data_IF_728455647623
#
_entry.id   IF_728455647623
#
_cell.length_a   1.000
_cell.length_b   1.000
_cell.length_c   1.000
_cell.angle_alpha   90.00
_cell.angle_beta   90.00
_cell.angle_gamma   90.00
#
_symmetry.space_group_name_H-M   'P 1'
#
loop_
_entity.id
_entity.type
_entity.pdbx_description
1 polymer ?
#
# COMPACT_ATOMS: atom_id res chain seq x y z
N UNK A 1 -17.17 -3.35 37.00
CA UNK A 1 -16.43 -3.91 35.59
C UNK A 1 -15.39 -3.33 35.60
N UNK A 2 -14.31 -3.98 36.07
CA UNK A 2 -12.80 -3.24 35.93
C UNK A 2 -12.63 -2.85 33.99
N UNK A 3 -12.31 -1.87 34.17
CA UNK A 3 -11.89 -1.80 32.42
C UNK A 3 -10.36 -2.31 32.53
N UNK A 4 -9.28 -3.38 32.31
CA UNK A 4 -8.46 -3.93 32.40
C UNK A 4 -7.73 -3.23 30.97
N UNK A 5 -7.22 -1.84 30.75
CA UNK A 5 -7.00 -1.08 29.91
C UNK A 5 -5.41 -1.95 29.69
N UNK A 6 -5.47 -3.17 28.81
CA UNK A 6 -4.29 -3.71 28.43
C UNK A 6 -2.96 -2.72 28.15
N UNK A 7 -2.46 -2.28 28.60
CA UNK A 7 -1.01 -1.32 28.01
C UNK A 7 -0.45 -2.21 26.20
N UNK A 8 -0.38 -1.40 25.47
CA UNK A 8 0.40 -2.28 24.04
C UNK A 8 1.85 -2.86 24.70
N UNK A 9 2.30 -3.82 24.13
CA UNK A 9 3.80 -3.94 24.60
C UNK A 9 4.57 -3.25 23.73
N UNK A 10 5.76 -2.56 23.87
CA UNK A 10 6.71 -1.90 23.35
C UNK A 10 7.74 -2.48 22.87
N UNK A 11 7.88 -2.41 21.21
CA UNK A 11 9.17 -3.49 20.79
C UNK A 11 9.80 -3.83 22.03
N UNK A 12 10.78 -5.10 21.08
CA UNK A 12 11.73 -5.44 22.31
C UNK A 12 12.77 -4.25 22.41
N UNK A 13 13.36 -3.86 21.18
CA UNK A 13 14.48 -3.03 20.87
C UNK A 13 14.07 -1.80 22.13
N UNK A 14 13.23 -0.98 22.04
CA UNK A 14 12.84 0.14 22.90
C UNK A 14 12.58 -0.07 24.20
N UNK A 15 12.16 -1.02 24.44
CA UNK A 15 12.47 -1.74 26.01
C UNK A 15 13.67 -1.76 26.65
N UNK A 16 14.78 -2.41 25.58
CA UNK A 16 15.92 -3.07 26.21
C UNK A 16 16.73 -1.13 26.04
N UNK A 17 16.32 -0.61 25.09
CA UNK A 17 16.74 1.09 25.28
C UNK A 17 16.05 1.73 26.48
N UNK A 18 15.33 1.87 27.18
CA UNK A 18 14.46 2.21 28.07
C UNK A 18 15.19 1.42 29.59
N UNK A 19 15.77 0.62 29.63
CA UNK A 19 16.71 0.32 30.40
C UNK A 19 15.48 -1.37 31.30
N UNK A 20 15.17 -1.66 30.31
CA UNK A 20 13.89 -2.57 30.74
C UNK A 20 13.00 -2.49 32.03
N UNK A 21 12.15 -1.76 31.78
CA UNK A 21 11.23 -1.10 32.69
C UNK A 21 10.28 -2.39 33.59
N UNK A 22 10.15 -2.96 32.63
CA UNK A 22 9.41 -4.33 33.26
C UNK A 22 9.96 -5.67 33.58
N UNK A 23 11.47 -5.07 34.04
CA UNK A 23 12.25 -6.15 34.43
C UNK A 23 12.01 -7.73 33.98
N UNK A 24 12.12 -7.56 32.88
CA UNK A 24 11.63 -8.93 32.07
C UNK A 24 13.47 -9.56 31.79
N UNK A 25 13.25 -10.44 31.82
CA UNK A 25 14.36 -11.92 31.11
C UNK A 25 15.32 -10.89 30.18
N UNK A 26 16.16 -10.51 30.53
CA UNK A 26 17.15 -9.99 29.51
C UNK A 26 17.35 -10.52 28.20
N UNK A 27 17.96 -11.54 28.34
CA UNK A 27 18.16 -13.01 27.20
C UNK A 27 16.81 -13.29 26.46
N UNK A 28 15.32 -13.06 26.69
CA UNK A 28 14.64 -13.37 25.86
C UNK A 28 13.69 -12.27 25.27
N UNK A 29 14.58 -11.11 26.09
CA UNK A 29 14.34 -9.56 25.31
C UNK A 29 15.32 -9.59 24.41
N UNK A 30 16.65 -9.89 24.31
CA UNK A 30 17.56 -9.64 23.57
C UNK A 30 17.09 -11.08 21.99
N UNK A 31 17.09 -12.06 22.49
CA UNK A 31 16.45 -13.16 21.30
C UNK A 31 15.29 -12.80 20.51
N UNK A 32 13.83 -11.86 21.21
CA UNK A 32 13.18 -11.49 20.73
C UNK A 32 13.20 -10.07 20.00
N UNK A 33 14.03 -9.21 20.47
CA UNK A 33 14.98 -7.68 19.69
C UNK A 33 15.64 -8.38 17.77
N UNK A 34 16.23 -9.27 18.20
CA UNK A 34 16.79 -9.79 17.00
C UNK A 34 15.93 -10.52 15.84
N UNK A 35 14.50 -11.56 16.61
CA UNK A 35 13.29 -11.50 15.82
C UNK A 35 12.88 -10.41 15.25
N UNK A 36 12.44 -9.72 16.03
CA UNK A 36 11.88 -8.58 15.51
C UNK A 36 12.86 -8.08 14.37
N UNK A 37 13.65 -7.79 14.42
CA UNK A 37 14.93 -7.39 13.37
C UNK A 37 14.95 -8.58 12.27
N UNK A 38 14.91 -9.70 11.89
CA UNK A 38 14.82 -10.74 11.16
C UNK A 38 13.63 -10.60 10.43
N UNK A 39 12.68 -10.58 11.21
CA UNK A 39 10.81 -10.34 10.47
C UNK A 39 10.70 -8.82 9.75
N UNK A 40 11.65 -8.14 9.66
CA UNK A 40 11.76 -6.98 8.73
C UNK A 40 11.83 -7.66 7.56
N UNK A 41 10.91 -7.32 6.62
CA UNK A 41 10.89 -7.82 4.93
C UNK A 41 12.27 -6.98 4.50
N UNK A 42 12.34 -7.76 3.20
CA UNK A 42 13.22 -6.67 2.47
C UNK A 42 12.92 -5.56 1.96
N UNK A 43 12.97 -4.40 1.58
CA UNK A 43 12.41 -3.42 0.62
C UNK A 43 13.50 -2.74 -0.73
N UNK A 44 14.38 -4.40 -0.71
CA UNK A 44 15.70 -4.17 -1.95
C UNK A 44 14.54 -4.12 -3.42
N UNK A 45 13.58 -4.79 -3.75
CA UNK A 45 13.12 -5.64 -4.58
C UNK A 45 11.95 -5.05 -5.35
N UNK A 46 11.64 -3.14 -4.87
CA UNK A 46 10.60 -2.47 -5.26
C UNK A 46 10.94 -2.29 -6.64
N UNK A 47 10.35 -3.25 -7.67
CA UNK A 47 10.77 -2.80 -9.01
C UNK A 47 8.84 -3.23 -9.83
N UNK A 48 8.40 -1.99 -10.50
CA UNK A 48 7.30 -2.58 -11.47
C UNK A 48 7.34 -3.63 -12.02
N UNK A 49 6.33 -4.77 -12.17
CA UNK A 49 6.29 -5.68 -13.02
C UNK A 49 6.09 -5.66 -14.39
N UNK A 50 6.52 -6.32 -14.95
CA UNK A 50 6.54 -6.56 -16.71
C UNK A 50 5.92 -5.91 -17.56
N UNK A 51 4.39 -6.70 -17.16
CA UNK A 51 2.70 -6.39 -17.04
C UNK A 51 1.96 -5.35 -17.47
N UNK A 52 3.05 -4.21 -16.71
CA UNK A 52 2.58 -3.01 -16.05
C UNK A 52 2.45 -2.15 -17.98
N UNK A 53 1.48 -1.25 -17.52
CA UNK A 53 1.35 -0.10 -18.66
C UNK A 53 2.74 1.02 -18.45
N UNK A 54 2.91 1.73 -19.66
CA UNK A 54 3.74 2.93 -19.37
C UNK A 54 3.58 3.90 -18.45
N UNK A 55 2.43 4.39 -18.41
CA UNK A 55 1.76 5.32 -17.67
C UNK A 55 1.22 4.57 -16.02
N UNK A 56 1.46 3.49 -16.24
CA UNK A 56 0.99 2.99 -14.99
C UNK A 56 3.26 2.82 -14.08
N UNK A 57 3.68 2.31 -15.09
CA UNK A 57 4.96 2.27 -14.76
C UNK A 57 5.77 3.30 -14.09
N UNK A 58 5.18 4.39 -14.81
CA UNK A 58 5.70 6.07 -14.30
C UNK A 58 5.31 6.23 -13.00
N UNK A 59 3.63 6.41 -12.74
CA UNK A 59 3.19 6.26 -11.60
C UNK A 59 3.95 5.28 -10.16
N UNK A 60 4.24 4.16 -10.42
CA UNK A 60 4.32 2.96 -9.62
C UNK A 60 6.32 3.66 -9.28
N UNK A 61 6.78 3.87 -10.41
CA UNK A 61 8.12 4.81 -9.71
C UNK A 61 8.50 5.88 -8.65
N UNK A 62 7.31 6.75 -8.89
CA UNK A 62 6.75 7.63 -8.60
C UNK A 62 6.55 7.41 -7.18
N UNK A 63 5.60 6.37 -6.90
CA UNK A 63 4.80 5.87 -5.61
C UNK A 63 6.00 5.21 -5.00
N UNK A 64 6.34 4.79 -5.38
CA UNK A 64 7.74 3.24 -4.48
C UNK A 64 8.83 4.40 -4.00
N UNK A 65 8.83 5.52 -4.87
CA UNK A 65 10.45 6.52 -4.56
C UNK A 65 9.88 7.06 -3.35
N UNK A 66 8.71 7.93 -2.61
CA UNK A 66 8.01 8.63 -2.00
C UNK A 66 7.67 7.61 -1.13
N UNK A 67 7.39 6.06 -1.11
CA UNK A 67 7.19 5.14 -0.11
C UNK A 67 8.64 4.62 0.42
N UNK A 68 9.39 4.04 -0.22
CA UNK A 68 10.27 3.83 0.18
C UNK A 68 11.43 4.95 1.32
N UNK A 69 11.45 6.15 0.63
CA UNK A 69 11.51 7.33 1.50
C UNK A 69 11.16 6.92 3.15
N UNK A 70 10.17 6.89 2.94
CA UNK A 70 9.39 6.68 4.48
C UNK A 70 9.86 5.28 5.66
N UNK A 71 10.27 4.24 4.58
CA UNK A 71 10.47 2.83 4.48
C UNK A 71 8.68 2.18 5.29
N UNK A 72 7.47 2.99 4.19
CA UNK A 72 6.57 1.84 4.35
C UNK A 72 6.01 1.06 3.38
N UNK A 73 6.96 1.03 2.66
CA UNK A 73 6.52 -0.46 1.08
C UNK A 73 8.40 -1.22 1.65
N UNK A 74 7.42 -2.73 1.70
CA UNK A 74 8.52 -3.11 1.13
C UNK A 74 8.15 -4.55 -0.06
N UNK A 75 9.12 -5.60 0.24
CA UNK A 75 8.77 -6.59 -1.28
C UNK A 75 7.52 -6.96 -1.39
N UNK A 76 6.91 -7.40 -0.39
CA UNK A 76 5.47 -7.71 -0.40
C UNK A 76 4.11 -6.55 -1.19
N UNK A 77 4.65 -5.57 -0.76
CA UNK A 77 3.43 -4.49 -1.29
C UNK A 77 3.71 -4.36 -2.71
N UNK A 78 4.82 -4.82 -3.32
CA UNK A 78 5.25 -4.78 -5.46
C UNK A 78 3.84 -4.79 -5.80
N UNK A 79 2.94 -6.31 -5.52
CA UNK A 79 1.97 -6.50 -6.24
C UNK A 79 0.52 -5.48 -5.77
N UNK A 80 0.64 -5.27 -4.93
CA UNK A 80 -0.37 -4.41 -4.23
C UNK A 80 -0.63 -2.96 -5.13
N UNK A 81 0.92 -2.51 -5.15
CA UNK A 81 1.04 -1.25 -5.93
C UNK A 81 1.13 -1.30 -7.14
N UNK A 82 1.52 -2.77 -7.69
CA UNK A 82 0.71 -2.66 -9.15
C UNK A 82 -0.46 -2.64 -9.52
N UNK A 83 -1.44 -3.21 -8.59
CA UNK A 83 -2.82 -3.31 -8.98
C UNK A 83 -3.35 -1.93 -8.42
N UNK A 84 -2.73 -1.08 -8.11
CA UNK A 84 -3.27 -0.11 -8.04
C UNK A 84 -2.82 0.85 -9.01
N UNK A 85 -1.48 0.83 -9.65
CA UNK A 85 -1.01 1.91 -10.53
C UNK A 85 -1.62 1.30 -12.11
N UNK A 86 -2.65 0.15 -12.34
CA UNK A 86 -2.81 -0.53 -13.48
C UNK A 86 -3.92 0.22 -13.80
N UNK A 87 -4.88 -0.17 -12.42
CA UNK A 87 -6.14 0.50 -12.07
C UNK A 87 -6.31 2.38 -11.89
N UNK A 88 -5.09 2.75 -12.05
CA UNK A 88 -4.99 4.02 -12.12
C UNK A 88 -5.06 4.42 -13.80
N UNK A 89 -4.04 3.79 -14.44
CA UNK A 89 -3.95 3.74 -15.95
C UNK A 89 -5.06 3.69 -16.31
N UNK A 90 -5.88 2.82 -16.30
CA UNK A 90 -7.34 2.78 -16.93
C UNK A 90 -7.75 3.74 -16.61
N UNK A 91 -8.46 4.02 -15.53
CA UNK A 91 -9.00 5.32 -15.11
C UNK A 91 -8.53 6.37 -16.07
N UNK A 92 -7.62 7.23 -16.30
CA UNK A 92 -7.08 7.88 -17.36
C UNK A 92 -7.79 7.66 -18.70
N UNK A 93 -7.30 6.32 -19.28
CA UNK A 93 -7.42 5.54 -20.15
C UNK A 93 -8.96 6.22 -21.10
N UNK A 94 -10.16 5.72 -19.70
CA UNK A 94 -11.56 5.30 -19.87
C UNK A 94 -11.98 7.30 -19.44
N UNK A 95 -11.50 7.94 -18.66
CA UNK A 95 -11.14 9.29 -18.95
C UNK A 95 -11.06 10.01 -20.00
N UNK A 96 -10.06 9.64 -20.72
CA UNK A 96 -10.19 11.04 -21.92
C UNK A 96 -10.84 10.04 -23.17
N UNK A 97 -11.13 8.69 -22.95
CA UNK A 97 -12.16 8.23 -24.01
C UNK A 97 -13.73 8.66 -24.30
N UNK A 98 -14.30 8.79 -22.50
CA UNK A 98 -15.35 9.39 -22.55
C UNK A 98 -15.13 10.95 -22.82
N UNK A 99 -14.07 12.12 -22.70
CA UNK A 99 -13.92 13.19 -23.19
C UNK A 99 -13.93 13.36 -24.40
N UNK A 100 -13.22 12.82 -25.54
CA UNK A 100 -13.68 12.42 -26.70
C UNK A 100 -14.61 11.60 -27.23
N UNK A 101 -15.17 11.00 -26.89
CA UNK A 101 -16.65 10.33 -27.42
C UNK A 101 -17.73 10.63 -26.93
N UNK A 102 -17.60 11.60 -26.06
CA UNK A 102 -19.13 12.57 -24.99
C UNK A 102 -19.66 10.91 -24.36
N UNK A 103 -20.46 11.16 -23.53
CA UNK A 103 -21.69 10.93 -22.74
C UNK A 103 -22.42 9.57 -23.41
N UNK A 104 -22.54 9.75 -24.75
CA UNK A 104 -23.49 9.02 -25.75
C UNK A 104 -22.74 9.02 -27.10
N UNK A 105 -22.55 7.18 -27.35
CA UNK A 105 -22.20 6.81 -28.59
C UNK A 105 -23.57 6.07 -29.33
N UNK A 106 -24.21 7.03 -30.37
CA UNK A 106 -25.58 7.16 -30.88
C UNK A 106 -26.74 6.83 -30.31
N UNK A 107 -27.60 6.23 -30.23
CA UNK A 107 -28.77 6.03 -28.97
C UNK A 107 -28.18 5.46 -27.67
N UNK A 108 -27.03 4.78 -27.39
CA UNK A 108 -26.47 4.27 -26.76
C UNK A 108 -25.59 5.26 -25.51
N UNK A 109 -25.54 4.78 -24.06
CA UNK A 109 -24.83 5.53 -23.66
C UNK A 109 -22.77 5.23 -23.74
N UNK A 110 -22.03 5.93 -23.72
CA UNK A 110 -21.17 5.39 -23.63
C UNK A 110 -20.32 4.33 -22.84
N UNK A 111 -19.94 3.14 -23.03
CA UNK A 111 -19.83 1.75 -22.64
C UNK A 111 -18.53 2.46 -21.34
N UNK A 112 -17.79 3.32 -21.49
CA UNK A 112 -16.43 3.27 -20.90
C UNK A 112 -16.95 3.72 -19.66
N UNK A 113 -18.41 4.74 -19.49
CA UNK A 113 -18.87 5.14 -18.50
C UNK A 113 -18.99 3.97 -17.24
N UNK A 114 -19.31 3.29 -17.54
CA UNK A 114 -19.99 2.21 -15.78
C UNK A 114 -18.03 1.74 -15.77
N UNK A 115 -17.20 1.35 -16.76
CA UNK A 115 -15.59 0.93 -16.90
C UNK A 115 -15.28 1.88 -15.97
N UNK A 116 -15.06 3.22 -16.17
CA UNK A 116 -14.70 4.41 -15.43
C UNK A 116 -15.30 4.54 -13.50
N UNK A 117 -16.64 4.31 -13.94
CA UNK A 117 -17.45 3.78 -12.24
C UNK A 117 -16.71 2.99 -11.89
N UNK A 118 -16.70 1.73 -12.37
CA UNK A 118 -15.80 0.53 -11.78
C UNK A 118 -14.50 1.09 -10.82
N UNK A 119 -13.48 1.79 -11.94
CA UNK A 119 -12.12 2.32 -11.46
C UNK A 119 -12.50 3.19 -10.37
N UNK A 120 -12.94 4.21 -10.41
CA UNK A 120 -13.43 5.51 -9.27
C UNK A 120 -13.90 4.75 -7.94
N UNK A 121 -14.82 3.79 -7.96
CA UNK A 121 -15.49 3.19 -6.71
C UNK A 121 -14.07 2.48 -6.24
N UNK A 122 -13.63 1.28 -6.59
CA UNK A 122 -12.30 0.58 -6.56
C UNK A 122 -11.12 1.63 -5.93
N UNK A 123 -11.10 2.90 -6.53
CA UNK A 123 -10.02 3.75 -6.02
C UNK A 123 -10.85 4.13 -4.47
N UNK A 124 -12.30 4.82 -4.74
CA UNK A 124 -13.14 5.04 -3.57
C UNK A 124 -12.94 4.12 -2.23
N UNK A 125 -13.24 2.88 -2.27
CA UNK A 125 -13.16 1.65 -1.28
C UNK A 125 -11.80 1.82 -0.58
N UNK A 126 -11.16 1.95 -1.72
CA UNK A 126 -9.33 1.36 -1.24
C UNK A 126 -8.86 2.47 -0.32
N UNK A 127 -9.80 4.00 -0.27
CA UNK A 127 -9.22 5.24 -0.12
C UNK A 127 -10.13 4.90 1.92
N UNK A 128 -11.15 4.30 1.89
CA UNK A 128 -12.12 3.69 3.01
C UNK A 128 -11.33 3.24 3.81
N UNK A 129 -10.82 2.41 3.26
CA UNK A 129 -9.87 1.18 4.33
C UNK A 129 -8.63 1.44 4.48
N UNK A 130 -8.17 2.35 4.47
CA UNK A 130 -6.58 3.26 4.97
C UNK A 130 -7.23 3.86 6.01
#
# INVERSE_FOLDING_TARGET
MVIICRRQQKNARLQLLQGNPAKKNTNELKRRAEKEEKMKMSAAHVTPPSWLDETAKKEFKRLAKLLLSVELINDADVEHLALYCDAYSQYLSYKQQIQENGLWVGDRPNPFIFAHERCSNANAIFLDLI
#
